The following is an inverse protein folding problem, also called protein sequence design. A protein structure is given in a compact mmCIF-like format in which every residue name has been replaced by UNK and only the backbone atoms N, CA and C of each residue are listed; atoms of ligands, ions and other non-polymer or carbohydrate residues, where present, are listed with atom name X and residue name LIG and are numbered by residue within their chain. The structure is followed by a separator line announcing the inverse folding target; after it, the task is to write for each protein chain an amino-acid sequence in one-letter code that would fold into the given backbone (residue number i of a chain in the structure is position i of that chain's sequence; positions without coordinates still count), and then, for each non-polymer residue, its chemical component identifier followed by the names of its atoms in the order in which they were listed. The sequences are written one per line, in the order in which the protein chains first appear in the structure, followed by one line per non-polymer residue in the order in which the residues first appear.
data_IF_368638464757
#
_entry.id   IF_368638464757
#
_cell.length_a   1.000
_cell.length_b   1.000
_cell.length_c   1.000
_cell.angle_alpha   90.00
_cell.angle_beta   90.00
_cell.angle_gamma   90.00
#
_symmetry.space_group_name_H-M   'P 1'
#
loop_
_entity.id
_entity.type
_entity.pdbx_description
1 polymer ?
#
# COMPACT_ATOMS: atom_id res chain seq x y z
N UNK A 1 17.36 13.50 23.43
CA UNK A 1 17.10 14.25 23.07
C UNK A 1 16.94 14.34 22.74
N UNK A 2 16.63 13.56 22.66
CA UNK A 2 16.16 14.65 22.14
C UNK A 2 15.75 14.79 21.74
N UNK A 3 15.64 14.41 21.67
CA UNK A 3 14.98 15.01 21.61
C UNK A 3 14.84 14.91 20.13
N UNK A 4 14.95 14.60 20.08
CA UNK A 4 14.59 14.89 19.95
C UNK A 4 14.18 15.84 18.98
N UNK A 5 14.11 14.64 19.77
CA UNK A 5 13.84 15.60 18.98
C UNK A 5 13.50 16.19 18.50
N UNK A 6 13.76 16.18 18.73
CA UNK A 6 13.01 16.56 18.12
C UNK A 6 12.62 17.58 17.93
N UNK A 7 12.56 17.41 17.65
CA UNK A 7 12.49 17.82 17.16
C UNK A 7 12.40 18.00 16.73
N UNK A 8 12.01 17.81 17.31
CA UNK A 8 11.25 18.83 16.18
C UNK A 8 11.13 19.12 16.41
N UNK A 9 10.63 19.02 16.05
CA UNK A 9 10.21 20.04 16.57
C UNK A 9 10.34 20.65 15.84
N UNK A 10 9.82 20.83 15.98
CA UNK A 10 9.76 21.37 15.50
C UNK A 10 8.79 21.65 15.35
N UNK A 11 9.16 22.17 15.07
CA UNK A 11 8.53 22.47 14.73
C UNK A 11 8.11 21.95 14.56
N UNK A 12 8.28 21.67 15.05
CA UNK A 12 7.50 21.06 15.24
C UNK A 12 6.99 20.97 14.81
N UNK A 13 6.52 20.79 15.27
CA UNK A 13 6.30 20.14 14.86
C UNK A 13 5.11 20.51 13.69
N UNK A 14 5.00 20.10 13.00
CA UNK A 14 4.33 20.76 11.83
C UNK A 14 4.55 19.73 10.75
N UNK A 15 5.94 19.49 10.78
CA UNK A 15 5.89 18.13 9.81
C UNK A 15 5.29 17.19 10.46
N UNK A 16 4.81 16.32 8.87
CA UNK A 16 4.40 15.60 8.72
C UNK A 16 5.12 14.25 9.27
N UNK A 17 5.40 13.41 9.87
CA UNK A 17 5.92 12.29 10.25
C UNK A 17 5.32 11.09 9.33
N UNK A 18 6.56 10.79 8.63
CA UNK A 18 6.18 9.63 7.26
C UNK A 18 7.20 8.83 7.80
N UNK A 19 7.44 8.41 9.13
CA UNK A 19 8.29 7.04 10.27
C UNK A 19 6.47 6.16 10.10
N UNK A 20 6.91 4.82 10.25
CA UNK A 20 5.91 4.32 10.28
C UNK A 20 4.87 3.79 11.55
N UNK A 21 4.04 5.05 11.28
CA UNK A 21 2.60 5.37 12.18
C UNK A 21 2.29 3.15 12.48
N UNK A 22 2.36 3.32 14.09
CA UNK A 22 2.01 1.72 14.37
C UNK A 22 1.22 0.82 13.93
N UNK A 23 1.43 -0.15 13.31
CA UNK A 23 0.36 -1.16 12.13
C UNK A 23 -0.11 -0.53 10.67
N UNK A 24 1.02 0.47 10.58
CA UNK A 24 0.96 1.19 9.15
C UNK A 24 2.75 0.59 8.79
N UNK A 25 2.77 0.50 7.53
CA UNK A 25 4.02 -0.05 6.66
C UNK A 25 4.27 1.10 5.62
N UNK A 26 5.86 1.26 5.71
CA UNK A 26 6.27 1.86 4.53
C UNK A 26 7.86 0.95 4.10
N UNK A 27 7.92 -0.09 3.01
CA UNK A 27 8.97 -0.57 2.77
C UNK A 27 9.96 0.28 2.11
N UNK A 28 9.66 1.94 1.93
CA UNK A 28 10.66 2.26 1.02
C UNK A 28 12.03 2.60 2.09
N UNK A 29 13.28 2.69 1.63
CA UNK A 29 14.48 3.16 2.54
C UNK A 29 13.75 4.78 2.92
N UNK A 30 13.66 5.39 3.88
CA UNK A 30 13.33 6.41 4.07
C UNK A 30 14.71 7.40 4.31
N UNK A 31 15.69 6.30 4.53
CA UNK A 31 17.25 6.73 4.91
C UNK A 31 17.73 7.27 3.65
N UNK A 32 17.19 7.13 2.46
CA UNK A 32 18.00 7.80 0.98
C UNK A 32 17.13 8.52 0.53
N UNK A 33 17.41 9.08 -0.74
CA UNK A 33 16.90 10.21 -1.15
C UNK A 33 15.99 9.60 -2.41
N UNK A 34 16.44 7.98 -3.07
CA UNK A 34 15.84 7.43 -3.67
C UNK A 34 14.70 6.94 -2.84
N UNK A 35 14.67 6.34 -1.54
CA UNK A 35 13.51 5.87 -1.11
C UNK A 35 12.42 7.08 -0.85
N UNK A 36 12.96 8.08 -0.54
CA UNK A 36 12.57 9.30 0.09
C UNK A 36 11.22 9.74 -1.25
N UNK A 37 12.34 9.89 -2.49
CA UNK A 37 11.47 10.32 -3.34
C UNK A 37 10.36 9.68 -4.11
N UNK A 38 10.51 7.98 -4.37
CA UNK A 38 9.52 6.55 -4.49
C UNK A 38 8.43 6.81 -3.27
N UNK A 39 8.62 6.78 -1.84
CA UNK A 39 7.16 7.65 -1.33
C UNK A 39 6.48 8.36 -1.46
N UNK A 40 7.20 9.96 -1.73
CA UNK A 40 6.34 10.71 -2.46
C UNK A 40 5.85 10.84 -3.44
N UNK A 41 6.64 9.96 -5.03
CA UNK A 41 5.52 9.62 -5.93
C UNK A 41 4.50 8.84 -6.24
N UNK A 42 5.05 8.04 -5.24
CA UNK A 42 4.00 7.31 -4.81
C UNK A 42 2.36 7.68 -4.45
N UNK A 43 2.59 8.34 -2.97
CA UNK A 43 1.39 9.16 -2.60
C UNK A 43 0.74 10.23 -3.43
N UNK A 44 1.26 10.49 -4.18
CA UNK A 44 1.02 12.19 -4.85
C UNK A 44 0.39 11.43 -6.85
N UNK A 45 0.73 10.06 -7.26
CA UNK A 45 0.71 9.75 -8.68
C UNK A 45 0.25 8.43 -8.46
N UNK A 46 -0.62 7.99 -7.53
CA UNK A 46 -1.41 6.55 -7.55
C UNK A 46 -2.25 6.58 -8.47
N UNK A 47 -2.77 5.27 -9.17
CA UNK A 47 -3.65 4.83 -9.78
C UNK A 47 -4.39 4.40 -8.89
N UNK A 48 -5.63 4.04 -9.70
CA UNK A 48 -6.98 2.93 -9.13
C UNK A 48 -6.30 1.62 -9.28
N UNK A 49 -5.96 0.65 -8.16
CA UNK A 49 -6.28 -0.64 -8.22
C UNK A 49 -7.89 -1.28 -9.09
N UNK A 50 -8.38 -0.51 -8.64
CA UNK A 50 -9.76 -1.18 -9.56
C UNK A 50 -9.96 -1.21 -10.74
N UNK A 51 -8.93 -0.56 -11.88
CA UNK A 51 -9.07 -0.53 -12.85
C UNK A 51 -7.89 -1.93 -13.43
N UNK A 52 -7.31 -2.10 -12.58
CA UNK A 52 -5.94 -3.53 -12.48
C UNK A 52 -6.41 -5.00 -12.06
N UNK A 53 -8.04 -4.84 -11.79
CA UNK A 53 -8.31 -6.31 -11.28
C UNK A 53 -8.01 -7.46 -12.12
N UNK A 54 -7.15 -8.55 -11.74
CA UNK A 54 -7.02 -9.57 -12.92
C UNK A 54 -5.75 -9.76 -13.23
N UNK A 55 -5.07 -8.44 -13.03
CA UNK A 55 -3.18 -8.55 -13.77
C UNK A 55 -2.33 -8.78 -12.34
N UNK A 56 -1.59 -8.98 -13.14
CA UNK A 56 -0.53 -9.44 -12.48
C UNK A 56 0.37 -8.62 -11.95
N UNK A 57 0.84 -7.86 -10.87
CA UNK A 57 1.42 -6.68 -10.39
C UNK A 57 2.58 -7.31 -9.62
N UNK A 58 4.37 -6.80 -10.22
CA UNK A 58 5.43 -7.25 -9.86
C UNK A 58 5.75 -6.36 -8.65
N UNK A 59 5.27 -6.31 -7.10
CA UNK A 59 5.44 -5.18 -6.57
C UNK A 59 6.76 -5.14 -5.56
N UNK A 60 7.09 -4.41 -5.80
CA UNK A 60 8.80 -3.72 -5.35
C UNK A 60 8.62 -3.10 -3.68
N UNK A 61 7.44 -2.67 -3.95
CA UNK A 61 7.01 -2.01 -2.41
C UNK A 61 5.86 -1.47 -2.06
N UNK A 62 5.57 -1.39 -0.35
CA UNK A 62 4.12 -1.62 -0.25
C UNK A 62 3.99 -0.19 0.95
N UNK A 63 3.02 0.91 0.70
CA UNK A 63 3.06 2.16 1.70
C UNK A 63 1.93 1.71 2.23
N UNK A 64 1.44 1.50 3.59
CA UNK A 64 0.35 1.85 3.80
C UNK A 64 -0.14 2.82 4.90
N UNK A 65 -0.94 3.85 5.29
CA UNK A 65 -1.87 4.71 6.34
C UNK A 65 -2.76 4.94 6.63
N UNK A 66 -3.05 5.27 7.35
CA UNK A 66 -4.90 6.21 7.53
C UNK A 66 -5.05 6.91 6.50
N UNK A 67 -6.55 6.52 5.84
CA UNK A 67 -7.29 7.10 5.15
C UNK A 67 -8.42 7.46 5.66
N UNK A 68 -9.48 8.09 5.07
CA UNK A 68 -10.53 8.59 5.32
C UNK A 68 -11.19 7.99 4.02
N UNK A 69 -12.04 7.52 4.42
CA UNK A 69 -13.50 6.75 3.02
C UNK A 69 -14.78 7.45 3.33
N UNK A 70 -14.80 8.09 2.04
CA UNK A 70 -15.78 9.13 2.17
C UNK A 70 -17.07 8.66 2.02
N UNK A 71 -17.95 8.76 2.78
CA UNK A 71 -19.85 8.57 2.82
C UNK A 71 -20.59 9.11 1.42
N UNK A 72 -21.08 7.88 1.50
CA UNK A 72 -22.22 8.51 0.30
C UNK A 72 -23.97 8.57 0.54
N UNK A 73 -24.29 9.82 0.11
CA UNK A 73 -26.26 9.20 0.69
C UNK A 73 -26.57 9.54 1.54
N UNK A 74 -25.70 10.82 2.22
CA UNK A 74 -25.88 11.24 3.70
C UNK A 74 -25.46 10.47 4.51
N UNK A 75 -24.37 9.75 4.53
CA UNK A 75 -23.29 9.15 5.42
C UNK A 75 -22.26 9.53 5.95
N UNK A 76 -21.82 8.97 6.73
CA UNK A 76 -20.32 10.18 7.60
C UNK A 76 -19.32 9.10 6.81
N UNK A 77 -18.24 9.81 6.72
CA UNK A 77 -16.78 9.24 6.63
C UNK A 77 -16.31 8.44 7.40
N UNK A 78 -15.96 7.54 6.87
CA UNK A 78 -14.87 6.80 7.94
C UNK A 78 -13.80 6.54 7.84
N UNK A 79 -13.20 5.65 8.94
CA UNK A 79 -11.48 5.77 8.72
C UNK A 79 -11.49 4.23 7.77
N UNK A 80 -10.52 4.27 7.08
CA UNK A 80 -9.89 3.16 6.61
C UNK A 80 -8.39 2.93 6.19
N UNK A 81 -8.25 2.11 5.62
CA UNK A 81 -6.34 1.88 5.19
C UNK A 81 -6.42 2.58 3.83
N UNK A 82 -5.18 3.19 3.29
CA UNK A 82 -4.75 3.65 2.43
C UNK A 82 -3.56 2.75 2.08
N UNK A 83 -3.89 2.22 0.95
CA UNK A 83 -2.83 0.69 0.49
C UNK A 83 -2.30 1.22 -1.04
N UNK A 84 -0.62 1.67 -1.03
CA UNK A 84 -0.29 1.60 -2.27
C UNK A 84 0.80 0.69 -2.43
N UNK A 85 0.98 -0.27 -3.86
CA UNK A 85 1.89 -1.07 -3.95
C UNK A 85 2.30 -0.46 -5.43
N UNK A 86 3.59 -0.14 -5.44
CA UNK A 86 4.37 0.18 -6.29
C UNK A 86 5.38 -1.08 -6.97
N UNK A 87 5.28 -1.04 -8.62
CA UNK A 87 5.73 -1.74 -8.92
C UNK A 87 6.93 -1.81 -9.57
N UNK A 88 7.68 -2.35 -10.20
CA UNK A 88 9.21 -2.56 -10.61
C UNK A 88 9.31 -1.47 -11.62
N UNK A 89 8.03 -0.98 -12.28
CA UNK A 89 8.35 -0.08 -13.13
C UNK A 89 7.99 1.56 -12.47
N UNK A 90 8.02 1.63 -11.21
CA UNK A 90 7.73 2.22 -10.60
C UNK A 90 6.13 3.20 -10.61
N UNK A 91 5.21 2.21 -11.04
CA UNK A 91 3.59 2.37 -11.23
C UNK A 91 3.20 2.02 -9.85
N UNK A 92 2.63 3.14 -9.47
CA UNK A 92 1.47 2.84 -8.05
C UNK A 92 0.49 2.67 -8.09
N UNK A 93 0.07 1.53 -7.55
CA UNK A 93 -2.00 1.36 -7.24
C UNK A 93 -2.36 1.75 -5.99
N UNK A 94 -3.09 2.21 -6.14
CA UNK A 94 -3.79 2.49 -4.69
C UNK A 94 -5.12 2.10 -4.44
N UNK A 95 -5.52 1.50 -3.10
CA UNK A 95 -6.80 0.67 -2.87
C UNK A 95 -7.17 1.64 -1.62
N UNK A 96 -8.64 1.45 -0.94
CA UNK A 96 -8.65 1.89 -0.07
C UNK A 96 -9.67 0.46 0.38
N UNK A 97 -9.80 -0.42 -0.20
CA UNK A 97 -10.76 -2.01 0.04
C UNK A 97 -9.81 -2.32 1.56
N UNK A 98 -10.99 -2.79 2.26
CA UNK A 98 -11.21 -3.57 3.22
C UNK A 98 -10.35 -4.94 3.28
N UNK A 99 -10.85 -5.87 1.98
CA UNK A 99 -10.29 -7.06 1.73
C UNK A 99 -8.60 -6.89 1.09
N UNK A 100 -7.80 -5.46 0.70
CA UNK A 100 -6.89 -5.68 0.46
C UNK A 100 -6.12 -4.87 1.63
N UNK A 101 -6.42 -4.50 2.00
CA UNK A 101 -6.27 -4.13 3.51
C UNK A 101 -6.14 -5.25 4.07
N UNK A 102 -6.63 -5.95 4.12
CA UNK A 102 -6.24 -7.85 5.09
C UNK A 102 -5.31 -8.05 4.41
N UNK A 103 -5.69 -8.43 3.08
CA UNK A 103 -4.53 -9.30 2.03
C UNK A 103 -3.02 -8.78 2.64
N UNK A 104 -2.97 -7.13 2.08
CA UNK A 104 -1.40 -7.24 1.91
C UNK A 104 -0.66 -6.79 3.67
N UNK A 105 -2.15 -6.84 4.23
CA UNK A 105 -0.95 -6.86 6.22
C UNK A 105 -1.05 -8.27 6.43
N UNK A 106 -1.57 -9.37 5.76
CA UNK A 106 -1.24 -10.86 6.05
C UNK A 106 -0.23 -10.91 5.50
N UNK A 107 -0.01 -10.31 3.98
CA UNK A 107 1.43 -11.40 3.28
C UNK A 107 2.56 -10.07 3.67
N UNK A 108 2.34 -8.68 4.26
CA UNK A 108 3.47 -8.54 4.50
C UNK A 108 3.88 -9.00 6.22
N UNK A 109 3.26 -9.41 6.93
CA UNK A 109 3.44 -9.94 7.98
C UNK A 109 4.24 -11.30 7.87
N UNK A 110 3.82 -11.65 6.96
CA UNK A 110 4.71 -13.20 6.35
C UNK A 110 6.13 -13.09 6.16
N UNK A 111 5.87 -12.04 5.08
CA UNK A 111 7.16 -11.94 4.26
C UNK A 111 8.04 -10.87 4.48
N UNK A 112 7.62 -10.34 5.33
CA UNK A 112 8.25 -8.83 5.64
C UNK A 112 8.90 -7.88 4.75
N UNK A 113 9.28 -8.60 3.45
CA UNK A 113 9.82 -7.33 2.95
C UNK A 113 8.58 -8.21 0.97
N UNK A 114 8.85 -7.09 0.07
CA UNK A 114 8.44 -7.33 -1.34
C UNK A 114 9.40 -8.27 -1.89
N UNK A 115 9.28 -9.56 -1.88
CA UNK A 115 10.40 -10.00 -2.50
C UNK A 115 9.59 -11.95 -2.45
N UNK A 116 9.62 -12.27 -3.14
CA UNK A 116 9.23 -13.99 -2.75
C UNK A 116 10.44 -14.35 -3.31
N UNK A 117 11.59 -14.04 -3.68
CA UNK A 117 12.61 -14.64 -3.78
C UNK A 117 12.98 -14.22 -5.34
N UNK A 118 12.29 -13.09 -5.84
CA UNK A 118 12.58 -13.14 -7.36
C UNK A 118 13.03 -11.64 -7.92
N UNK A 119 12.87 -10.37 -6.38
CA UNK A 119 13.09 -9.28 -5.93
C UNK A 119 11.73 -8.81 -6.16
N UNK A 120 10.78 -8.97 -6.00
CA UNK A 120 9.85 -8.55 -6.34
C UNK A 120 8.71 -9.34 -5.72
N UNK A 121 7.58 -8.93 -5.29
CA UNK A 121 6.16 -10.07 -4.83
C UNK A 121 5.15 -10.00 -5.81
N UNK A 122 4.63 -11.09 -6.46
CA UNK A 122 3.59 -11.30 -7.73
C UNK A 122 2.44 -11.10 -6.86
N UNK A 123 1.28 -10.01 -7.30
CA UNK A 123 0.51 -9.97 -6.75
C UNK A 123 -0.59 -9.80 -7.80
N UNK A 124 -1.67 -10.15 -7.93
CA UNK A 124 -3.15 -10.00 -8.25
C UNK A 124 -4.16 -9.32 -7.67
N UNK A 125 -4.80 -8.56 -7.71
CA UNK A 125 -6.12 -8.27 -7.49
C UNK A 125 -7.51 -9.34 -7.94
N UNK A 126 -8.14 -9.95 -6.80
CA UNK A 126 -8.94 -10.67 -7.24
C UNK A 126 -10.50 -10.08 -6.74
N UNK A 127 -11.48 -10.35 -7.69
CA UNK A 127 -13.11 -9.51 -7.05
C UNK A 127 -13.80 -11.09 -7.05
N UNK A 128 -14.12 -10.92 -5.77
CA UNK A 128 -15.03 -12.73 -5.61
C UNK A 128 -16.32 -11.55 -5.38
N UNK A 129 -18.05 -12.06 -5.96
CA UNK A 129 -18.78 -11.87 -5.77
C UNK A 129 -19.53 -12.75 -4.09
N UNK A 130 -19.88 -11.81 -3.55
CA UNK A 130 -20.16 -12.70 -2.36
C UNK A 130 -21.99 -13.03 -2.48
N UNK A 131 -22.29 -13.79 -1.13
CA UNK A 131 -24.18 -14.52 -2.04
C UNK A 131 -24.82 -13.39 -1.32
N UNK A 132 -24.70 -11.83 -1.06
CA UNK A 132 -25.59 -10.88 -0.46
C UNK A 132 -25.28 -9.92 -2.05
N UNK A 133 -24.25 -10.66 -3.20
CA UNK A 133 -24.48 -9.67 -4.35
C UNK A 133 -23.00 -8.33 -3.72
N UNK A 134 -22.96 -8.13 -2.81
CA UNK A 134 -21.26 -7.51 -2.79
C UNK A 134 -20.42 -7.80 -3.33
N UNK A 135 -19.35 -6.98 -3.67
CA UNK A 135 -18.00 -7.39 -3.92
C UNK A 135 -17.13 -7.58 -3.46
N UNK A 136 -16.22 -8.78 -3.01
CA UNK A 136 -14.81 -8.55 -1.80
C UNK A 136 -13.48 -8.60 -2.94
N UNK A 137 -12.66 -7.60 -3.03
CA UNK A 137 -11.38 -7.32 -3.41
C UNK A 137 -10.56 -8.23 -2.40
N UNK A 138 -9.40 -8.67 -2.78
CA UNK A 138 -8.06 -9.22 -1.92
C UNK A 138 -7.25 -9.30 -3.16
N UNK A 139 -6.18 -9.31 -2.27
CA UNK A 139 -5.08 -9.52 -3.03
C UNK A 139 -4.24 -11.07 -2.96
N UNK A 140 -3.72 -11.72 -3.93
CA UNK A 140 -3.14 -13.05 -3.53
C UNK A 140 -1.97 -12.80 -4.44
N UNK A 141 -1.05 -14.14 -3.80
CA UNK A 141 0.32 -13.81 -4.57
C UNK A 141 0.28 -15.28 -5.55
N UNK A 142 0.30 -14.73 -6.96
CA UNK A 142 0.53 -15.87 -7.97
C UNK A 142 2.22 -16.07 -8.58
N UNK A 143 2.11 -17.34 -8.76
CA UNK A 143 3.34 -17.65 -9.66
C UNK A 143 3.29 -17.12 -11.22
N UNK A 144 3.73 -16.18 -11.46
CA UNK A 144 3.92 -15.61 -12.49
C UNK A 144 5.41 -16.39 -13.58
N UNK A 145 6.31 -16.67 -13.16
CA UNK A 145 7.24 -17.89 -13.80
C UNK A 145 6.98 -17.80 -14.94
N UNK A 146 5.38 -19.00 -15.08
CA UNK A 146 5.89 -18.98 -16.64
C UNK A 146 5.18 -17.96 -17.88
N UNK A 147 5.31 -16.55 -17.43
CA UNK A 147 5.05 -15.63 -18.32
C UNK A 147 6.62 -15.47 -19.00
N UNK A 148 7.15 -16.06 -17.83
CA UNK A 148 8.78 -15.81 -19.02
C UNK A 148 8.86 -16.58 -20.30
N UNK A 149 7.68 -17.50 -20.62
CA UNK A 149 7.79 -18.14 -21.61
C UNK A 149 7.35 -17.28 -22.64
#
# INVERSE_FOLDING_TARGET
MTENITAIATAEDTAIDFAPVQGYINTCDLDTLDGKMRSANALNSAVSLNDHVGEVLRVVDVITMPGIRKGRNGQADTPCQNTYLIDEDGITYFSQSDGVKRSINTTMSIFKTCDAGKGYLPLACKSDVLPNGNTLKKLVIVDDVDDAQ
#
